data_IF_872321315085
#
_entry.id   IF_872321315085
#
_cell.length_a   1.000
_cell.length_b   1.000
_cell.length_c   1.000
_cell.angle_alpha   90.00
_cell.angle_beta   90.00
_cell.angle_gamma   90.00
#
_symmetry.space_group_name_H-M   'P 1'
#
loop_
_entity.id
_entity.type
_entity.pdbx_description
1 polymer ?
#
# COMPACT_ATOMS: atom_id res chain seq x y z
N UNK A 1 0.39 12.55 27.23
CA UNK A 1 -1.49 11.79 26.77
C UNK A 1 -1.37 10.98 27.42
N UNK A 2 -1.97 10.76 28.54
CA UNK A 2 -2.60 9.55 29.15
C UNK A 2 -3.55 9.26 28.44
N UNK A 3 -3.91 7.67 28.74
CA UNK A 3 -4.69 7.08 27.86
C UNK A 3 -6.23 7.62 28.05
N UNK A 4 -7.00 7.53 29.80
CA UNK A 4 -7.82 8.47 29.79
C UNK A 4 -7.78 10.07 29.32
N UNK A 5 -7.11 10.51 29.28
CA UNK A 5 -7.30 11.68 28.20
C UNK A 5 -7.17 11.62 26.39
N UNK A 6 -7.18 10.75 25.77
CA UNK A 6 -6.85 10.26 24.92
C UNK A 6 -8.37 9.47 24.39
N UNK A 7 -8.86 8.93 25.39
CA UNK A 7 -10.06 8.76 25.33
C UNK A 7 -11.10 9.48 25.05
N UNK A 8 -10.91 10.66 26.34
CA UNK A 8 -11.84 11.98 26.27
C UNK A 8 -11.72 12.28 25.32
N UNK A 9 -10.68 12.51 24.71
CA UNK A 9 -10.80 13.32 23.38
C UNK A 9 -11.68 12.99 22.44
N UNK A 10 -11.29 11.49 22.14
CA UNK A 10 -12.06 10.53 21.21
C UNK A 10 -13.62 10.50 21.54
N UNK A 11 -14.21 10.23 22.28
CA UNK A 11 -15.67 10.26 22.61
C UNK A 11 -16.06 11.80 22.63
N UNK A 12 -14.92 13.22 23.11
CA UNK A 12 -15.91 14.24 22.45
C UNK A 12 -15.52 14.37 21.10
N UNK A 13 -14.99 14.04 20.85
CA UNK A 13 -15.22 13.68 18.69
C UNK A 13 -16.59 13.06 18.04
N UNK A 14 -16.57 11.92 18.71
CA UNK A 14 -17.84 11.56 18.74
C UNK A 14 -19.06 11.83 18.86
N UNK A 15 -19.09 12.55 20.06
CA UNK A 15 -20.56 13.42 20.42
C UNK A 15 -20.56 14.73 19.54
N UNK A 16 -19.71 15.32 18.89
CA UNK A 16 -19.55 16.33 18.36
C UNK A 16 -20.01 16.03 16.51
N UNK A 17 -20.10 14.79 16.27
CA UNK A 17 -20.95 13.95 15.12
C UNK A 17 -19.42 14.14 14.35
N UNK A 18 -18.13 13.56 14.56
CA UNK A 18 -17.11 13.47 14.03
C UNK A 18 -17.37 12.17 13.87
N UNK A 19 -17.15 11.16 12.37
CA UNK A 19 -16.58 9.95 11.89
C UNK A 19 -15.61 9.71 12.64
N UNK A 20 -15.46 8.64 12.93
CA UNK A 20 -14.15 7.74 12.82
C UNK A 20 -13.71 7.32 11.58
N UNK A 21 -12.61 7.13 11.26
CA UNK A 21 -11.99 6.78 9.73
C UNK A 21 -10.98 4.97 9.95
N UNK A 22 -11.29 4.67 8.83
CA UNK A 22 -10.33 3.25 8.93
C UNK A 22 -8.99 3.76 8.86
N UNK A 23 -8.76 4.58 8.55
CA UNK A 23 -7.41 5.17 8.59
C UNK A 23 -6.48 5.42 10.23
N UNK A 24 -5.64 5.37 10.11
CA UNK A 24 -5.00 6.12 11.44
C UNK A 24 -3.64 7.00 11.43
N UNK A 25 -3.39 7.66 11.71
CA UNK A 25 -2.29 8.40 12.07
C UNK A 25 -1.14 8.19 11.93
N UNK A 26 0.06 8.29 12.05
CA UNK A 26 1.43 7.93 12.55
C UNK A 26 1.42 7.82 13.53
N UNK A 27 1.09 8.84 14.48
CA UNK A 27 0.61 8.14 15.79
C UNK A 27 0.15 7.07 16.94
N UNK A 28 -0.60 6.69 15.56
CA UNK A 28 -1.65 5.28 15.88
C UNK A 28 -2.92 5.29 16.32
N UNK A 29 -3.24 6.44 15.95
CA UNK A 29 -4.62 7.00 16.90
C UNK A 29 -5.79 6.99 15.86
N UNK A 30 -6.46 6.53 15.61
CA UNK A 30 -7.55 6.50 13.87
C UNK A 30 -8.04 7.91 13.70
N UNK A 31 -7.70 8.41 12.76
CA UNK A 31 -8.03 9.76 12.23
C UNK A 31 -9.98 9.59 12.41
N UNK A 32 -10.47 11.04 12.39
CA UNK A 32 -11.63 11.51 12.17
C UNK A 32 -12.28 12.56 11.33
N UNK A 33 -13.22 12.27 11.05
CA UNK A 33 -13.73 13.49 9.49
C UNK A 33 -14.70 14.16 10.54
N UNK A 34 -14.72 15.63 10.66
CA UNK A 34 -15.29 16.33 11.34
C UNK A 34 -16.21 17.69 10.45
N UNK A 35 -16.51 17.91 10.11
CA UNK A 35 -17.41 18.88 8.67
C UNK A 35 -16.61 18.71 7.45
N UNK A 36 -15.60 17.38 7.20
CA UNK A 36 -15.38 17.46 5.65
C UNK A 36 -13.27 17.50 6.42
N UNK A 37 -13.39 18.27 7.65
CA UNK A 37 -11.86 18.16 7.58
C UNK A 37 -11.19 16.98 8.56
N UNK A 38 -10.20 16.38 8.16
CA UNK A 38 -9.56 15.41 8.77
C UNK A 38 -8.81 15.39 9.99
N UNK A 39 -8.90 14.98 11.00
CA UNK A 39 -8.52 15.57 12.73
C UNK A 39 -7.67 14.23 13.07
N UNK A 40 -6.35 14.55 13.81
CA UNK A 40 -6.27 13.61 14.58
C UNK A 40 -6.27 13.95 16.26
N UNK A 41 -6.79 13.35 17.10
CA UNK A 41 -7.53 13.44 18.57
C UNK A 41 -5.73 13.76 19.41
N UNK A 42 -4.83 13.29 19.18
CA UNK A 42 -3.45 13.29 19.23
C UNK A 42 -2.59 13.96 19.25
N UNK A 43 -2.59 14.61 17.98
CA UNK A 43 -2.02 15.36 16.93
C UNK A 43 -2.04 16.87 17.02
N UNK A 44 -3.65 16.99 16.92
CA UNK A 44 -3.84 18.28 16.15
C UNK A 44 -3.92 18.96 17.64
N UNK A 45 -3.57 18.76 18.90
CA UNK A 45 -3.46 20.06 19.88
C UNK A 45 -1.51 20.35 19.70
N UNK A 46 -1.18 20.64 18.75
CA UNK A 46 0.58 21.11 19.31
C UNK A 46 0.78 21.77 18.23
N UNK A 47 -0.57 22.55 16.96
CA UNK A 47 0.15 23.40 16.00
C UNK A 47 -0.46 24.96 16.18
N UNK A 48 0.28 25.66 17.14
CA UNK A 48 0.15 27.07 17.08
C UNK A 48 -0.25 27.17 14.85
N UNK A 49 -1.04 27.77 14.88
CA UNK A 49 -1.71 28.02 13.37
C UNK A 49 -0.79 28.68 12.80
N UNK A 50 -0.70 28.33 11.32
CA UNK A 50 -1.07 29.79 9.97
C UNK A 50 -1.50 29.59 9.76
N UNK A 51 -2.52 30.80 9.26
CA UNK A 51 -3.27 31.01 8.62
C UNK A 51 -3.78 30.09 7.03
N UNK A 52 -5.14 30.11 6.79
CA UNK A 52 -5.25 30.90 4.88
C UNK A 52 -4.21 30.04 4.08
N UNK A 53 -4.20 28.50 3.36
CA UNK A 53 -4.55 28.66 2.02
C UNK A 53 -5.38 27.06 1.96
N UNK A 54 -6.07 27.32 0.70
CA UNK A 54 -6.77 26.03 0.11
C UNK A 54 -6.08 25.38 -0.80
N UNK A 55 -5.57 23.89 -0.91
CA UNK A 55 -5.24 24.04 -2.28
C UNK A 55 -5.23 22.00 -1.99
N UNK A 56 -5.92 21.72 -3.02
CA UNK A 56 -7.00 21.85 -4.39
C UNK A 56 -8.31 20.59 -3.99
N UNK A 57 -9.42 21.80 -4.69
CA UNK A 57 -9.71 21.59 -5.81
C UNK A 57 -9.27 20.33 -7.07
N UNK A 58 -9.39 19.44 -7.34
CA UNK A 58 -9.83 19.15 -8.66
C UNK A 58 -11.15 17.80 -8.41
N UNK A 59 -12.17 19.04 -9.59
CA UNK A 59 -13.39 17.87 -9.43
C UNK A 59 -13.28 16.73 -10.39
N UNK A 60 -14.73 16.08 -9.84
CA UNK A 60 -15.30 15.39 -10.17
C UNK A 60 -15.01 13.99 -11.23
N UNK A 61 -15.16 13.07 -10.39
CA UNK A 61 -16.93 12.45 -11.66
C UNK A 61 -17.72 10.98 -10.78
N UNK A 62 -18.84 11.41 -10.31
CA UNK A 62 -19.87 10.20 -10.41
C UNK A 62 -19.85 9.38 -9.40
N UNK A 63 -20.84 9.63 -8.59
CA UNK A 63 -22.31 8.88 -8.23
C UNK A 63 -22.24 7.31 -8.77
N UNK A 64 -22.20 6.59 -7.36
CA UNK A 64 -23.10 5.42 -7.84
C UNK A 64 -23.59 4.66 -6.55
N UNK A 65 -24.99 4.66 -6.18
CA UNK A 65 -25.38 4.03 -4.68
C UNK A 65 -25.16 2.23 -5.12
N UNK A 66 -25.37 2.24 -3.85
CA UNK A 66 -26.46 0.90 -3.88
C UNK A 66 -25.83 -0.77 -3.98
N UNK A 67 -25.55 -1.34 -2.69
CA UNK A 67 -25.92 -3.09 -2.44
C UNK A 67 -25.18 -3.88 -3.19
N UNK A 68 -24.56 -4.85 -2.93
CA UNK A 68 -24.75 -5.99 -2.69
C UNK A 68 -24.26 -7.30 -2.30
N UNK A 69 -24.52 -7.43 -1.19
CA UNK A 69 -23.87 -8.58 -0.41
C UNK A 69 -24.60 -9.60 -0.44
N UNK A 70 -24.68 -10.76 -1.81
CA UNK A 70 -24.99 -11.96 -1.43
C UNK A 70 -24.68 -13.00 -2.10
N UNK A 71 -24.46 -14.10 -1.18
CA UNK A 71 -24.26 -15.73 -1.23
C UNK A 71 -23.25 -16.27 -2.38
N UNK A 72 -22.54 -16.87 -1.87
CA UNK A 72 -21.98 -17.91 -1.97
C UNK A 72 -23.11 -19.10 -2.23
N UNK A 73 -23.31 -19.64 -2.76
CA UNK A 73 -23.72 -21.66 -3.23
C UNK A 73 -24.60 -21.76 -4.36
N UNK A 74 -23.76 -23.19 -4.22
CA UNK A 74 -24.54 -24.09 -5.61
C UNK A 74 -24.01 -24.30 -6.71
N UNK A 75 -22.87 -24.66 -7.38
CA UNK A 75 -23.01 -26.47 -7.51
C UNK A 75 -23.75 -27.18 -8.51
N UNK A 76 -23.30 -27.81 -9.70
CA UNK A 76 -23.68 -28.94 -10.74
C UNK A 76 -23.53 -28.16 -12.37
N UNK A 77 -22.88 -28.88 -13.34
CA UNK A 77 -22.97 -29.31 -14.46
C UNK A 77 -23.57 -29.02 -15.25
N UNK A 78 -22.37 -29.26 -16.59
CA UNK A 78 -22.55 -30.37 -17.11
C UNK A 78 -23.39 -29.78 -19.12
N UNK A 79 -22.20 -30.27 -20.34
CA UNK A 79 -22.31 -30.66 -21.64
C UNK A 79 -23.06 -29.30 -22.65
N UNK A 80 -21.75 -29.21 -23.56
CA UNK A 80 -21.71 -30.18 -24.45
C UNK A 80 -22.55 -28.64 -26.11
N UNK A 81 -21.89 -29.09 -27.07
CA UNK A 81 -22.39 -28.79 -28.46
C UNK A 81 -21.76 -27.32 -28.78
N UNK A 82 -20.87 -27.56 -30.11
CA UNK A 82 -20.41 -27.63 -31.38
C UNK A 82 -21.60 -27.25 -31.82
N UNK A 83 -21.24 -26.26 -33.47
CA UNK A 83 -21.68 -26.03 -34.52
C UNK A 83 -23.22 -25.22 -34.62
N UNK A 84 -23.22 -24.59 -36.02
CA UNK A 84 -22.37 -24.36 -37.20
C UNK A 84 -23.59 -23.87 -38.10
N UNK A 85 -23.38 -22.52 -39.34
CA UNK A 85 -23.91 -22.33 -40.54
C UNK A 85 -23.85 -20.94 -40.35
N UNK A 86 -23.05 -20.53 -40.91
CA UNK A 86 -24.03 -20.33 -43.35
C UNK A 86 -24.36 -18.71 -42.62
N UNK A 87 -23.87 -17.72 -43.94
CA UNK A 87 -23.24 -17.93 -45.62
C UNK A 87 -23.05 -16.84 -45.50
N UNK A 88 -22.08 -16.73 -46.79
CA UNK A 88 -21.52 -15.97 -47.75
C UNK A 88 -23.13 -15.35 -48.57
N UNK A 89 -22.06 -14.50 -50.33
CA UNK A 89 -21.07 -14.04 -50.76
C UNK A 89 -20.88 -12.81 -51.28
N UNK A 90 -20.36 -12.92 -52.28
CA UNK A 90 -19.64 -11.82 -53.22
C UNK A 90 -18.97 -10.22 -52.87
N UNK A 91 -18.26 -10.04 -53.61
CA UNK A 91 -17.62 -9.85 -55.30
C UNK A 91 -16.20 -9.35 -55.63
N UNK A 92 -15.70 -10.56 -56.16
CA UNK A 92 -14.04 -9.85 -56.98
C UNK A 92 -14.26 -9.04 -57.98
N UNK A 93 -13.58 -8.31 -58.70
CA UNK A 93 -12.03 -8.94 -59.36
C UNK A 93 -11.05 -8.29 -59.68
N UNK A 94 -10.07 -8.77 -59.56
CA UNK A 94 -8.43 -8.75 -59.89
C UNK A 94 -7.73 -7.27 -60.91
N UNK A 95 -6.63 -6.91 -60.45
CA UNK A 95 -5.38 -7.50 -60.92
C UNK A 95 -4.39 -7.06 -61.26
N UNK A 96 -3.45 -7.97 -61.44
CA UNK A 96 -1.94 -7.97 -61.33
C UNK A 96 -1.09 -6.92 -61.32
N UNK A 97 -0.18 -6.62 -60.91
CA UNK A 97 1.59 -6.31 -61.33
C UNK A 97 2.41 -6.55 -60.05
N UNK A 98 3.64 -7.85 -60.94
CA UNK A 98 4.90 -8.44 -60.68
C UNK A 98 5.98 -6.12 -60.50
N UNK A 99 6.77 -6.52 -59.75
CA UNK A 99 7.92 -6.07 -59.94
C UNK A 99 8.93 -6.16 -58.51
N UNK A 100 10.05 -6.66 -58.86
CA UNK A 100 11.57 -6.96 -58.20
C UNK A 100 11.78 -5.77 -57.18
N UNK A 101 12.06 -6.17 -56.25
CA UNK A 101 13.47 -5.81 -55.18
C UNK A 101 13.88 -6.32 -54.13
N UNK A 102 15.22 -7.14 -54.48
CA UNK A 102 15.90 -7.82 -53.89
C UNK A 102 16.76 -6.61 -53.31
N UNK A 103 16.66 -6.17 -51.59
CA UNK A 103 17.45 -5.94 -50.93
C UNK A 103 17.60 -7.18 -49.51
N UNK A 104 19.08 -7.28 -49.86
CA UNK A 104 19.78 -8.46 -48.82
C UNK A 104 19.47 -7.74 -47.43
N UNK A 105 19.35 -8.57 -46.41
CA UNK A 105 18.93 -8.32 -44.87
C UNK A 105 20.91 -8.13 -44.53
N UNK A 106 21.46 -7.21 -44.42
CA UNK A 106 22.63 -7.03 -43.83
C UNK A 106 23.07 -8.08 -42.46
N UNK A 107 23.69 -8.68 -42.29
CA UNK A 107 24.22 -9.55 -41.00
C UNK A 107 24.17 -8.66 -39.95
N UNK A 108 23.70 -9.11 -38.61
CA UNK A 108 23.51 -8.69 -36.99
C UNK A 108 24.88 -8.75 -37.15
N UNK A 109 25.74 -7.61 -36.34
CA UNK A 109 26.85 -6.99 -35.99
C UNK A 109 27.44 -8.08 -34.48
N UNK A 110 28.01 -9.12 -34.30
CA UNK A 110 27.64 -9.89 -33.16
C UNK A 110 28.55 -8.68 -31.77
N UNK A 111 29.03 -8.10 -31.70
CA UNK A 111 30.30 -7.55 -31.13
C UNK A 111 29.87 -5.80 -30.60
N UNK A 112 28.83 -5.97 -29.78
CA UNK A 112 28.27 -4.99 -29.06
C UNK A 112 27.01 -5.19 -27.87
N UNK A 113 27.24 -6.59 -27.37
CA UNK A 113 26.45 -7.39 -26.41
C UNK A 113 27.32 -7.52 -24.84
N UNK A 114 28.54 -6.84 -25.01
CA UNK A 114 29.18 -7.02 -23.79
C UNK A 114 29.47 -5.73 -22.65
N UNK A 115 28.85 -4.66 -23.02
CA UNK A 115 28.76 -3.61 -22.28
C UNK A 115 27.42 -3.34 -21.36
N UNK A 116 26.79 -3.89 -21.31
CA UNK A 116 25.06 -3.60 -20.35
C UNK A 116 24.74 -4.24 -19.46
N UNK A 117 25.94 -4.85 -18.70
CA UNK A 117 25.47 -5.58 -17.25
C UNK A 117 26.09 -5.39 -15.95
N UNK A 118 26.85 -3.79 -15.90
CA UNK A 118 27.30 -4.20 -14.64
C UNK A 118 26.73 -2.46 -13.77
N UNK A 119 25.33 -1.94 -14.49
CA UNK A 119 24.90 -0.98 -13.17
C UNK A 119 23.82 -1.37 -12.69
N UNK A 120 23.43 -2.52 -12.37
CA UNK A 120 22.55 -3.47 -11.51
C UNK A 120 22.55 -3.47 -10.06
N UNK A 121 23.98 -3.46 -9.98
CA UNK A 121 24.33 -4.14 -8.70
C UNK A 121 24.68 -3.43 -7.09
N UNK A 122 25.35 -1.79 -7.89
CA UNK A 122 25.29 -0.41 -6.86
C UNK A 122 23.72 -0.09 -6.51
N UNK A 123 22.85 -0.26 -7.37
CA UNK A 123 21.06 0.31 -7.18
C UNK A 123 20.12 -0.85 -5.81
N UNK A 124 21.18 -2.14 -5.97
CA UNK A 124 20.63 -2.90 -4.99
C UNK A 124 21.00 -2.95 -3.62
N UNK A 125 21.84 -2.57 -3.74
CA UNK A 125 22.94 -2.61 -2.37
C UNK A 125 21.98 -1.01 -1.68
N UNK A 126 22.16 0.09 -2.31
CA UNK A 126 21.33 0.99 -2.04
C UNK A 126 20.25 1.06 -1.13
N UNK A 127 19.27 0.33 -2.18
CA UNK A 127 17.79 0.08 -1.42
C UNK A 127 18.15 -0.97 -0.40
N UNK A 128 18.81 -2.02 -0.04
CA UNK A 128 19.01 -3.22 1.14
C UNK A 128 19.39 -2.03 2.07
N UNK A 129 20.09 -1.70 1.87
CA UNK A 129 20.62 -0.26 3.05
C UNK A 129 19.47 0.72 3.94
N UNK A 130 18.99 1.08 2.73
CA UNK A 130 17.59 2.08 3.09
C UNK A 130 16.73 1.12 4.06
N UNK A 131 16.13 0.32 3.47
CA UNK A 131 15.28 -0.83 4.10
C UNK A 131 15.81 -1.27 5.48
N UNK A 132 17.36 -1.78 5.35
CA UNK A 132 17.79 -1.94 6.43
C UNK A 132 17.78 -1.14 7.81
N UNK A 133 18.24 0.25 7.16
CA UNK A 133 17.84 1.32 8.24
C UNK A 133 16.44 1.51 8.73
N UNK A 134 15.37 2.07 7.68
CA UNK A 134 13.96 1.32 7.92
C UNK A 134 13.34 0.47 8.81
N UNK A 135 13.63 -0.64 8.52
CA UNK A 135 13.66 -1.48 9.80
C UNK A 135 14.36 -1.79 11.48
N UNK A 136 15.46 -0.71 11.13
CA UNK A 136 16.41 -0.50 12.09
C UNK A 136 15.71 0.38 13.12
N UNK A 137 15.20 1.62 12.24
CA UNK A 137 14.43 2.84 13.26
C UNK A 137 13.03 2.05 13.71
N UNK A 138 12.33 1.36 12.94
CA UNK A 138 10.96 0.74 13.80
C UNK A 138 11.55 0.28 14.63
N UNK A 139 12.29 -1.07 14.91
CA UNK A 139 12.17 -1.78 15.72
C UNK A 139 12.52 -0.82 17.14
N UNK A 140 13.64 -0.11 17.08
CA UNK A 140 14.00 0.78 18.17
C UNK A 140 12.84 1.67 18.59
N UNK A 141 11.98 2.12 17.91
CA UNK A 141 10.75 2.66 18.07
C UNK A 141 9.89 2.12 18.98
N UNK A 142 9.43 0.80 18.16
CA UNK A 142 8.74 -0.26 18.96
C UNK A 142 9.13 -0.63 20.53
N UNK A 143 10.35 -1.00 20.71
CA UNK A 143 11.22 -1.23 21.50
C UNK A 143 11.42 0.10 23.14
N UNK A 144 11.51 1.17 22.47
CA UNK A 144 10.31 2.52 23.29
C UNK A 144 9.56 2.10 23.57
N UNK A 145 8.29 2.05 22.85
CA UNK A 145 6.78 1.81 23.47
C UNK A 145 6.94 0.33 24.64
N UNK A 146 7.55 -0.47 24.07
CA UNK A 146 7.33 -1.56 25.10
C UNK A 146 7.93 -0.75 26.28
N UNK A 147 9.48 -0.27 26.83
CA UNK A 147 9.88 -0.26 27.89
C UNK A 147 8.96 0.72 28.47
N UNK A 148 7.69 1.75 27.87
CA UNK A 148 6.81 2.12 28.31
C UNK A 148 6.12 1.33 28.99
N UNK A 149 5.35 0.51 28.64
CA UNK A 149 4.37 -0.36 29.01
C UNK A 149 4.60 -1.47 29.93
N UNK A 150 5.92 -2.26 29.83
CA UNK A 150 6.91 -2.57 30.67
C UNK A 150 6.46 -1.96 32.19
N UNK A 151 6.96 -0.18 32.42
CA UNK A 151 6.98 -0.04 33.50
C UNK A 151 5.91 -0.10 33.76
N UNK A 152 4.31 -0.09 33.58
CA UNK A 152 2.79 0.01 34.18
C UNK A 152 2.51 -1.62 34.21
N UNK A 153 2.71 -2.22 33.42
CA UNK A 153 2.22 -3.40 34.03
C UNK A 153 2.21 -4.23 35.07
N UNK A 154 1.39 -4.51 35.29
CA UNK A 154 0.99 -5.76 36.39
C UNK A 154 0.46 -7.02 36.50
N UNK A 155 0.61 -7.16 35.04
CA UNK A 155 0.09 -9.00 35.24
C UNK A 155 1.74 -9.40 34.67
N UNK A 156 2.09 -10.33 35.42
CA UNK A 156 3.42 -11.28 35.42
C UNK A 156 3.56 -11.93 34.08
N UNK A 157 2.39 -12.20 33.16
CA UNK A 157 1.83 -13.43 32.02
C UNK A 157 2.39 -12.21 30.69
N UNK A 158 1.70 -11.55 30.78
CA UNK A 158 1.82 -10.10 30.06
C UNK A 158 3.29 -9.41 30.04
N UNK A 159 3.89 -9.31 31.24
CA UNK A 159 4.72 -8.25 31.50
C UNK A 159 5.94 -9.64 30.90
N UNK A 160 6.22 -10.88 30.98
CA UNK A 160 6.82 -12.14 30.55
C UNK A 160 7.18 -11.85 28.51
N UNK A 161 5.84 -12.07 28.08
CA UNK A 161 5.35 -11.81 26.66
C UNK A 161 6.16 -10.45 26.05
N UNK A 162 5.87 -8.90 26.96
CA UNK A 162 6.50 -8.55 26.33
C UNK A 162 8.21 -8.30 26.60
N UNK A 163 9.22 -9.12 27.54
CA UNK A 163 9.94 -9.12 27.41
C UNK A 163 10.73 -9.75 26.16
N UNK A 164 9.82 -11.19 26.58
CA UNK A 164 10.44 -12.16 25.33
C UNK A 164 10.20 -11.05 23.95
N UNK A 165 9.42 -10.60 23.51
CA UNK A 165 9.01 -9.35 22.36
C UNK A 165 10.09 -8.33 22.37
N UNK A 166 10.55 -7.94 23.62
CA UNK A 166 12.07 -6.68 24.19
C UNK A 166 13.44 -7.86 23.52
N UNK A 167 13.48 -8.90 23.85
CA UNK A 167 14.51 -9.77 23.59
C UNK A 167 14.51 -10.35 22.02
N UNK A 168 13.53 -10.63 21.41
CA UNK A 168 13.70 -10.28 20.05
C UNK A 168 14.05 -9.84 19.24
N UNK A 169 13.53 -8.69 19.50
CA UNK A 169 13.74 -7.02 19.05
C UNK A 169 15.21 -6.77 18.72
N UNK A 170 16.30 -7.10 20.24
CA UNK A 170 17.41 -6.70 20.32
C UNK A 170 18.11 -7.96 19.31
N UNK A 171 17.93 -9.08 19.69
CA UNK A 171 18.23 -10.11 18.04
C UNK A 171 18.06 -9.78 16.96
N UNK A 172 17.31 -8.99 16.46
CA UNK A 172 16.93 -8.61 15.16
C UNK A 172 17.61 -7.00 15.07
N UNK A 173 18.00 -6.28 16.08
CA UNK A 173 18.54 -5.30 15.59
C UNK A 173 20.38 -5.56 15.84
N UNK A 174 20.64 -6.87 16.36
CA UNK A 174 22.14 -7.20 16.33
C UNK A 174 22.20 -7.66 15.01
N UNK A 175 21.60 -8.76 14.29
CA UNK A 175 21.30 -9.51 13.07
C UNK A 175 21.86 -8.11 11.93
N UNK A 176 20.77 -7.08 12.05
CA UNK A 176 21.11 -5.74 11.20
C UNK A 176 22.33 -4.75 11.57
N UNK A 177 23.45 -5.50 11.99
CA UNK A 177 24.55 -4.63 12.33
C UNK A 177 25.91 -5.59 12.33
N UNK A 178 25.50 -6.87 11.78
CA UNK A 178 26.86 -7.92 11.57
C UNK A 178 26.52 -8.12 9.56
#
# INVERSE_FOLDING_TARGET
>A
MNEEEKLKRITGLLEKGCTMLATHHDCGAPLFRCKGEIVCPICSSSSAKPDGRPVGETDAVVSRDADEIKALSRIRAGRKGASSSSAEPLQAPNQEHQDDNRRKPSPPNPESERLAQNSGESSRDSEFEITKQSVRMAVIFKLRHLALDIKEERDLSRLRSQLDCVDTALRVIRALDY
#
